data_IF_696461751714
#
_entry.id   IF_696461751714
#
_cell.length_a   1.000
_cell.length_b   1.000
_cell.length_c   1.000
_cell.angle_alpha   90.00
_cell.angle_beta   90.00
_cell.angle_gamma   90.00
#
_symmetry.space_group_name_H-M   'P 1'
#
loop_
_entity.id
_entity.type
_entity.pdbx_description
1 polymer ?
#
# COMPACT_ATOMS: atom_id res chain seq x y z
N UNK A 1 37.85 35.34 -13.29
CA UNK A 1 36.75 36.55 -13.77
C UNK A 1 35.88 36.64 -12.43
N UNK A 2 35.84 37.84 -11.96
CA UNK A 2 34.91 38.01 -11.24
C UNK A 2 33.23 37.55 -11.47
N UNK A 3 32.69 36.51 -10.63
CA UNK A 3 31.14 36.03 -10.83
C UNK A 3 30.68 37.89 -10.42
N UNK A 4 29.71 38.35 -11.91
CA UNK A 4 29.08 39.20 -11.68
C UNK A 4 27.73 38.82 -10.70
N UNK A 5 27.60 39.74 -9.16
CA UNK A 5 26.66 39.90 -8.94
C UNK A 5 25.23 40.02 -9.24
N UNK A 6 24.11 38.87 -8.96
CA UNK A 6 23.19 38.58 -9.26
C UNK A 6 22.33 40.27 -8.61
N UNK A 7 21.48 40.79 -9.30
CA UNK A 7 20.39 41.77 -8.96
C UNK A 7 19.29 40.93 -8.08
N UNK A 8 18.38 41.57 -7.56
CA UNK A 8 17.09 40.66 -7.21
C UNK A 8 15.67 41.12 -7.73
N UNK A 9 15.98 41.49 -9.29
CA UNK A 9 15.23 41.55 -10.19
C UNK A 9 15.29 40.61 -11.29
N UNK A 10 16.52 39.73 -11.18
CA UNK A 10 16.70 38.58 -11.44
C UNK A 10 16.18 36.95 -11.03
N UNK A 11 15.89 37.60 -9.71
CA UNK A 11 14.81 36.78 -9.02
C UNK A 11 13.64 36.08 -10.07
N UNK A 12 13.64 34.91 -10.48
CA UNK A 12 12.28 34.25 -11.30
C UNK A 12 10.79 34.98 -10.23
N UNK A 13 9.65 36.00 -10.97
CA UNK A 13 8.98 36.11 -10.55
C UNK A 13 8.96 37.26 -9.50
N UNK A 14 10.15 37.83 -9.34
CA UNK A 14 10.44 39.51 -8.28
C UNK A 14 10.48 40.33 -9.76
N UNK A 15 9.21 41.02 -9.76
CA UNK A 15 9.05 42.23 -10.64
C UNK A 15 9.83 43.35 -9.72
N UNK A 16 9.75 44.99 -10.41
CA UNK A 16 10.92 45.91 -9.51
C UNK A 16 9.64 46.04 -8.70
N UNK A 17 8.28 46.40 -8.50
CA UNK A 17 7.80 46.88 -7.04
C UNK A 17 7.99 45.45 -6.08
N UNK A 18 8.34 44.29 -6.19
CA UNK A 18 8.08 43.11 -5.56
C UNK A 18 10.17 43.88 -4.83
N UNK A 19 10.76 44.27 -5.63
CA UNK A 19 12.53 43.98 -5.44
C UNK A 19 12.89 45.41 -4.71
N UNK A 20 11.46 46.44 -5.02
CA UNK A 20 11.69 47.25 -3.78
C UNK A 20 11.51 47.15 -2.88
N UNK A 21 10.41 46.89 -2.39
CA UNK A 21 9.60 46.19 -0.98
C UNK A 21 11.17 45.10 -0.35
N UNK A 22 11.52 44.33 -1.24
CA UNK A 22 12.79 43.50 -0.24
C UNK A 22 13.88 44.28 0.02
N UNK A 23 14.21 45.50 -1.23
CA UNK A 23 15.07 46.43 -0.76
C UNK A 23 14.75 47.43 0.73
N UNK A 24 13.00 48.15 0.81
CA UNK A 24 12.76 48.57 1.39
C UNK A 24 13.06 47.73 3.16
N UNK A 25 12.36 46.27 2.98
CA UNK A 25 12.77 45.27 4.14
C UNK A 25 14.25 45.09 4.65
N UNK A 26 14.71 45.69 3.82
CA UNK A 26 16.34 45.28 3.98
C UNK A 26 16.99 44.31 3.54
N UNK A 27 16.65 43.44 2.77
CA UNK A 27 16.84 42.16 1.44
C UNK A 27 17.25 42.76 0.32
N UNK A 28 19.02 43.42 0.72
CA UNK A 28 19.62 44.08 -0.65
C UNK A 28 20.40 43.38 -0.92
N UNK A 29 20.32 42.01 -1.29
CA UNK A 29 21.29 41.41 -1.96
C UNK A 29 20.54 39.51 -2.23
N UNK A 30 20.83 38.87 -3.18
CA UNK A 30 20.35 37.13 -3.30
C UNK A 30 21.16 36.38 -2.24
N UNK A 31 21.69 36.99 -1.65
CA UNK A 31 22.59 36.33 -0.24
C UNK A 31 21.63 36.35 0.98
N UNK A 32 21.49 37.49 1.04
CA UNK A 32 20.93 37.83 2.12
C UNK A 32 19.18 37.38 1.90
N UNK A 33 18.54 37.16 0.97
CA UNK A 33 17.57 36.16 0.93
C UNK A 33 17.74 34.74 1.04
N UNK A 34 18.74 34.28 0.43
CA UNK A 34 19.26 32.88 0.76
C UNK A 34 19.53 32.42 2.08
N UNK A 35 19.42 33.22 3.31
CA UNK A 35 19.59 33.40 4.26
C UNK A 35 18.58 33.50 5.25
N UNK A 36 17.24 33.90 4.63
CA UNK A 36 15.95 34.17 5.17
C UNK A 36 15.24 32.32 5.10
N UNK A 37 14.07 32.91 6.00
CA UNK A 37 13.16 31.92 5.69
C UNK A 37 11.71 32.64 5.37
N UNK A 38 10.77 31.57 4.59
CA UNK A 38 9.92 32.18 4.21
C UNK A 38 8.92 33.42 5.26
N UNK A 39 8.81 32.80 6.11
CA UNK A 39 7.72 33.52 7.14
C UNK A 39 8.31 34.82 7.56
N UNK A 40 9.78 35.10 7.89
CA UNK A 40 10.40 36.21 7.77
C UNK A 40 10.03 37.09 6.02
N UNK A 41 10.06 36.50 5.20
CA UNK A 41 9.85 37.33 3.77
C UNK A 41 8.22 37.69 3.94
N UNK A 42 7.63 36.90 4.47
CA UNK A 42 5.74 37.60 4.50
C UNK A 42 5.74 38.46 5.48
N UNK A 43 6.39 38.53 6.34
CA UNK A 43 6.08 39.39 7.71
C UNK A 43 6.83 40.78 7.55
N UNK A 44 8.13 40.17 7.15
CA UNK A 44 8.80 41.76 6.60
C UNK A 44 8.51 42.18 5.05
N UNK A 45 8.11 41.50 4.35
CA UNK A 45 8.14 42.25 2.89
C UNK A 45 6.60 42.01 2.14
N UNK A 46 5.61 41.70 3.36
CA UNK A 46 4.74 40.67 2.22
C UNK A 46 4.75 39.39 1.70
N UNK A 47 5.44 38.69 1.26
CA UNK A 47 5.33 38.10 0.16
C UNK A 47 4.87 36.88 0.44
N UNK A 48 4.21 36.88 -0.22
CA UNK A 48 3.34 35.65 -0.18
C UNK A 48 3.78 34.07 0.00
N UNK A 49 3.92 33.50 1.18
CA UNK A 49 4.94 32.26 1.52
C UNK A 49 5.24 31.16 0.30
N UNK A 50 4.20 31.27 -0.80
CA UNK A 50 4.49 30.21 -1.73
C UNK A 50 5.55 30.57 -2.77
N UNK A 51 5.46 32.08 -2.75
CA UNK A 51 6.51 32.91 -3.59
C UNK A 51 7.77 33.41 -3.16
N UNK A 52 8.16 33.41 -1.36
CA UNK A 52 8.87 33.86 -0.60
C UNK A 52 10.00 32.32 -0.71
N UNK A 53 9.06 30.87 -0.73
CA UNK A 53 9.67 29.65 -0.66
C UNK A 53 10.68 29.66 -2.45
N UNK A 54 9.80 30.10 -3.36
CA UNK A 54 9.81 30.18 -4.48
C UNK A 54 11.75 31.27 -4.92
N UNK A 55 11.62 32.41 -4.17
CA UNK A 55 12.54 32.99 -4.46
C UNK A 55 13.66 32.56 -3.53
N UNK A 56 13.82 32.17 -2.39
CA UNK A 56 14.81 31.50 -1.53
C UNK A 56 15.66 30.08 -2.05
N UNK A 57 14.80 29.67 -2.66
CA UNK A 57 15.01 28.17 -3.65
C UNK A 57 15.60 28.85 -4.01
N UNK A 58 15.86 29.58 -5.28
CA UNK A 58 16.53 30.21 -6.36
C UNK A 58 17.85 30.88 -5.77
N UNK A 59 17.80 31.45 -5.02
CA UNK A 59 18.75 32.43 -4.31
C UNK A 59 19.73 31.78 -4.09
N UNK A 60 19.56 30.43 -3.08
CA UNK A 60 20.62 29.37 -2.64
C UNK A 60 21.22 28.89 -4.11
N UNK A 61 20.39 28.55 -4.76
CA UNK A 61 20.78 27.60 -6.18
C UNK A 61 22.22 28.71 -6.78
N UNK A 62 21.97 30.21 -6.56
CA UNK A 62 22.80 31.31 -6.84
C UNK A 62 24.42 31.05 -6.43
N UNK A 63 23.99 31.06 -4.76
CA UNK A 63 25.29 31.56 -3.72
C UNK A 63 25.72 30.40 -3.56
N UNK A 64 25.59 29.22 -4.07
CA UNK A 64 26.32 27.92 -3.83
C UNK A 64 27.54 27.72 -4.62
N UNK A 65 28.69 27.92 -4.21
CA UNK A 65 30.32 28.00 -5.35
C UNK A 65 29.73 26.31 -6.35
N UNK A 66 29.87 26.74 -7.61
CA UNK A 66 30.04 25.83 -8.62
C UNK A 66 30.87 24.28 -8.51
N UNK A 67 30.27 23.29 -8.73
CA UNK A 67 30.59 22.24 -9.61
C UNK A 67 30.29 22.32 -10.91
N UNK A 68 31.00 22.59 -12.42
CA UNK A 68 30.41 22.53 -13.60
C UNK A 68 31.84 21.77 -14.11
N UNK A 69 31.46 20.96 -14.87
CA UNK A 69 30.34 20.62 -16.25
C UNK A 69 31.41 19.50 -16.58
N UNK A 70 30.02 18.44 -17.16
CA UNK A 70 29.23 18.71 -18.37
C UNK A 70 28.31 17.87 -18.73
N UNK A 71 27.38 18.13 -19.25
CA UNK A 71 26.06 17.80 -20.12
C UNK A 71 26.77 16.72 -20.92
N UNK A 72 25.94 15.77 -21.47
CA UNK A 72 24.85 15.27 -21.68
C UNK A 72 24.87 14.07 -22.80
N UNK A 73 23.45 13.41 -22.25
CA UNK A 73 22.61 12.38 -23.06
C UNK A 73 22.03 11.11 -22.40
N UNK A 74 20.66 10.99 -22.08
CA UNK A 74 19.69 10.05 -21.87
C UNK A 74 20.42 8.58 -21.37
N UNK A 75 19.73 8.17 -20.32
CA UNK A 75 18.20 8.14 -20.06
C UNK A 75 17.71 8.28 -18.48
N UNK A 76 17.00 8.84 -18.14
CA UNK A 76 15.97 8.67 -17.00
C UNK A 76 15.95 7.46 -16.11
N UNK A 77 16.50 7.28 -15.27
CA UNK A 77 16.15 7.34 -13.51
C UNK A 77 16.60 7.83 -12.60
N UNK A 78 15.92 8.79 -11.13
CA UNK A 78 16.62 9.43 -10.30
C UNK A 78 15.89 9.42 -9.43
N UNK A 79 15.97 8.30 -8.34
CA UNK A 79 14.83 8.24 -7.08
C UNK A 79 14.95 10.07 -6.32
N UNK A 80 14.15 10.12 -5.69
CA UNK A 80 14.06 11.72 -4.93
C UNK A 80 14.71 11.00 -3.82
N UNK A 81 15.51 11.29 -3.43
CA UNK A 81 15.63 10.96 -1.98
C UNK A 81 15.13 12.82 -1.02
N UNK A 82 14.40 12.03 -0.79
CA UNK A 82 13.47 13.39 0.29
C UNK A 82 14.56 13.17 1.22
N UNK A 83 15.13 14.79 1.89
CA UNK A 83 15.50 15.13 3.23
C UNK A 83 14.80 15.27 3.92
N UNK A 84 14.46 14.24 4.73
CA UNK A 84 13.98 14.48 5.96
C UNK A 84 13.18 15.99 6.59
N UNK A 85 11.80 15.84 6.16
CA UNK A 85 11.21 16.92 6.91
C UNK A 85 10.82 16.48 8.17
N UNK A 86 11.88 17.25 9.35
CA UNK A 86 11.10 16.93 10.97
C UNK A 86 10.44 17.18 11.36
N UNK A 87 9.05 16.98 10.62
CA UNK A 87 7.33 16.57 11.15
C UNK A 87 7.38 15.26 12.17
N UNK A 88 7.65 16.16 13.29
CA UNK A 88 7.25 14.48 14.30
C UNK A 88 5.66 14.19 14.01
N UNK A 89 5.93 12.97 13.73
CA UNK A 89 4.46 12.20 13.33
C UNK A 89 3.38 12.19 14.95
N UNK A 90 2.68 12.60 14.75
CA UNK A 90 1.62 12.73 16.05
C UNK A 90 1.33 11.22 16.28
N UNK A 91 1.54 10.72 17.39
CA UNK A 91 1.27 9.58 18.14
C UNK A 91 -0.10 9.37 18.90
N UNK A 92 -0.72 8.71 19.00
CA UNK A 92 -1.73 8.33 19.70
C UNK A 92 -1.99 8.93 21.00
N UNK A 93 -0.90 8.87 21.68
CA UNK A 93 -0.80 9.68 23.13
C UNK A 93 -0.68 11.21 22.82
N UNK A 94 -0.54 11.65 21.97
CA UNK A 94 -0.73 13.48 21.81
C UNK A 94 -2.15 13.34 21.98
N UNK A 95 -2.75 12.57 21.64
CA UNK A 95 -4.65 13.30 21.77
C UNK A 95 -5.01 13.67 22.91
N UNK A 96 -5.48 14.40 22.94
CA UNK A 96 -6.04 15.25 24.04
C UNK A 96 -6.99 14.38 25.36
N UNK A 97 -6.56 13.83 26.43
CA UNK A 97 -7.45 13.16 27.22
C UNK A 97 -7.10 11.70 27.26
N UNK A 98 -5.89 11.15 26.22
CA UNK A 98 -5.60 9.82 26.35
C UNK A 98 -4.43 9.73 26.99
N UNK A 99 -4.85 9.00 28.42
CA UNK A 99 -3.74 8.62 28.56
C UNK A 99 -3.02 7.14 28.12
N UNK A 100 -1.92 6.57 28.80
CA UNK A 100 -0.99 5.10 28.05
C UNK A 100 -2.68 4.36 28.60
N UNK A 101 -2.90 4.08 29.47
CA UNK A 101 -4.27 3.02 29.30
C UNK A 101 -5.33 3.09 28.28
N UNK A 102 -5.49 4.50 27.69
CA UNK A 102 -6.60 4.56 26.74
C UNK A 102 -5.93 3.88 25.16
N UNK A 103 -4.70 4.92 25.26
CA UNK A 103 -3.89 4.82 24.04
C UNK A 103 -3.53 2.82 23.78
N UNK A 104 -2.90 2.03 24.51
CA UNK A 104 -3.42 0.79 24.70
C UNK A 104 -4.16 0.30 24.48
N UNK A 105 -5.50 0.34 24.97
CA UNK A 105 -6.66 -0.22 24.33
C UNK A 105 -6.91 0.41 22.96
N UNK A 106 -6.94 1.33 22.33
CA UNK A 106 -6.73 2.03 21.01
C UNK A 106 -6.15 1.05 19.94
N UNK A 107 -5.02 0.93 20.59
CA UNK A 107 -4.40 0.13 19.96
C UNK A 107 -4.52 -1.69 19.66
N UNK A 108 -5.21 -2.24 20.95
CA UNK A 108 -5.86 -3.11 20.95
C UNK A 108 -7.22 -3.38 20.01
N UNK A 109 -7.67 -2.36 19.90
CA UNK A 109 -9.09 -2.17 19.35
C UNK A 109 -8.48 -1.63 17.83
N UNK A 110 -7.04 -1.68 16.98
CA UNK A 110 -6.62 -1.34 15.88
C UNK A 110 -6.63 0.01 15.37
N UNK A 111 -7.00 1.02 16.51
CA UNK A 111 -6.15 2.26 16.26
C UNK A 111 -5.22 2.10 16.08
N UNK A 112 -4.18 2.54 15.88
CA UNK A 112 -2.80 2.10 15.79
C UNK A 112 -2.46 3.78 15.18
N UNK A 113 -3.10 4.69 14.21
CA UNK A 113 -2.85 6.00 13.90
C UNK A 113 -4.02 7.20 14.23
N UNK A 114 -3.54 8.53 14.02
CA UNK A 114 -4.63 9.61 14.08
C UNK A 114 -5.18 9.48 12.79
N UNK A 115 -5.13 9.26 11.83
CA UNK A 115 -5.87 8.68 10.88
C UNK A 115 -7.08 7.48 11.10
N UNK A 116 -6.33 6.93 11.58
CA UNK A 116 -7.70 5.48 11.54
C UNK A 116 -8.70 6.06 12.71
N UNK A 117 -8.22 6.83 13.73
CA UNK A 117 -8.82 7.29 14.47
C UNK A 117 -10.01 8.54 14.12
N UNK A 118 -9.40 9.24 13.12
CA UNK A 118 -10.08 10.51 12.44
C UNK A 118 -11.25 10.21 11.86
N UNK A 119 -10.72 8.65 11.25
CA UNK A 119 -12.22 8.12 10.31
C UNK A 119 -12.91 7.28 11.15
N UNK A 120 -12.99 7.26 11.88
CA UNK A 120 -13.95 5.72 13.05
C UNK A 120 -15.21 6.46 13.27
N UNK A 121 -16.35 5.99 13.63
CA UNK A 121 -17.44 5.95 14.28
C UNK A 121 -17.25 6.34 15.75
N UNK A 122 -18.20 7.08 16.13
CA UNK A 122 -18.11 7.45 17.62
C UNK A 122 -18.46 6.20 19.02
N UNK A 123 -19.15 5.30 17.74
CA UNK A 123 -19.39 3.96 18.73
C UNK A 123 -18.15 3.25 18.90
N UNK A 124 -17.76 2.59 17.74
CA UNK A 124 -16.82 2.19 17.44
C UNK A 124 -15.66 1.95 18.47
N UNK A 125 -15.29 3.41 18.29
CA UNK A 125 -14.13 4.09 19.23
C UNK A 125 -14.35 4.22 20.82
N UNK A 126 -15.37 4.25 21.04
CA UNK A 126 -16.34 4.28 22.24
C UNK A 126 -15.88 2.78 22.89
N UNK A 127 -16.55 2.00 22.23
CA UNK A 127 -16.72 0.55 22.82
C UNK A 127 -15.22 0.19 23.05
N UNK A 128 -13.94 0.15 21.67
CA UNK A 128 -12.66 -0.03 21.73
C UNK A 128 -12.06 0.63 22.77
N UNK A 129 -12.02 1.70 23.25
CA UNK A 129 -11.44 2.53 24.00
C UNK A 129 -11.96 2.41 25.55
N UNK A 130 -12.91 1.80 25.62
CA UNK A 130 -14.33 1.63 26.91
C UNK A 130 -13.69 3.17 27.46
N UNK A 131 -14.42 4.14 26.60
CA UNK A 131 -14.76 5.83 27.12
C UNK A 131 -15.94 6.10 26.25
N UNK A 132 -16.82 6.91 27.28
CA UNK A 132 -17.87 7.88 26.79
C UNK A 132 -18.13 8.37 25.65
N UNK A 133 -19.01 8.04 25.04
CA UNK A 133 -19.31 8.75 23.42
C UNK A 133 -18.99 9.71 23.34
N UNK A 134 -19.06 10.73 23.79
CA UNK A 134 -18.93 12.16 24.14
C UNK A 134 -17.40 12.56 24.22
N UNK A 135 -16.81 11.84 24.73
CA UNK A 135 -14.83 11.67 24.82
C UNK A 135 -14.70 11.38 23.42
N UNK A 136 -15.21 10.80 22.97
CA UNK A 136 -14.55 9.41 21.54
C UNK A 136 -15.05 10.61 20.61
N UNK A 137 -16.66 11.52 20.49
CA UNK A 137 -16.48 12.52 19.59
C UNK A 137 -15.34 13.65 19.33
N UNK A 138 -14.93 14.10 20.79
CA UNK A 138 -13.89 14.77 21.07
C UNK A 138 -12.73 14.44 20.21
N UNK A 139 -12.28 13.35 20.59
CA UNK A 139 -10.52 12.66 20.26
C UNK A 139 -10.89 12.72 18.42
N UNK A 140 -12.00 12.44 17.91
CA UNK A 140 -12.34 11.95 16.37
C UNK A 140 -12.46 13.24 15.91
N UNK A 141 -12.65 14.64 16.64
CA UNK A 141 -12.84 15.75 16.36
C UNK A 141 -11.51 16.38 16.00
N UNK A 142 -10.28 16.05 16.97
CA UNK A 142 -9.36 16.83 17.27
C UNK A 142 -8.65 15.76 16.01
N UNK A 143 -8.18 15.03 16.00
CA UNK A 143 -7.50 13.94 15.37
C UNK A 143 -8.09 14.39 13.61
N UNK A 144 -9.25 14.83 12.91
CA UNK A 144 -9.46 15.03 12.26
C UNK A 144 -9.22 16.76 11.92
N UNK A 145 -9.13 17.40 12.78
CA UNK A 145 -8.30 18.20 12.61
C UNK A 145 -6.40 18.69 12.25
N UNK A 146 -5.67 17.54 13.11
CA UNK A 146 -4.72 17.37 13.07
C UNK A 146 -4.21 16.76 11.71
N UNK A 147 -4.81 15.53 11.21
CA UNK A 147 -4.32 14.76 10.29
C UNK A 147 -5.13 15.55 9.07
N UNK A 148 -5.57 16.78 8.92
CA UNK A 148 -6.04 17.21 7.80
C UNK A 148 -7.11 16.42 7.17
N UNK A 149 -8.19 15.52 8.11
CA UNK A 149 -8.81 14.31 7.15
C UNK A 149 -10.28 15.13 7.42
N UNK A 150 -10.83 15.53 6.04
CA UNK A 150 -11.92 16.64 5.33
C UNK A 150 -11.77 17.52 4.51
N UNK A 151 -10.51 17.91 4.41
CA UNK A 151 -9.97 18.30 3.19
C UNK A 151 -10.82 17.72 1.38
N UNK A 152 -10.62 18.86 0.83
CA UNK A 152 -10.62 17.83 -0.99
C UNK A 152 -9.63 18.24 -1.33
N UNK A 153 -8.83 16.74 -1.98
CA UNK A 153 -7.81 16.53 -2.50
C UNK A 153 -7.94 17.01 -4.14
N UNK A 154 -6.89 17.42 -4.75
CA UNK A 154 -6.76 17.37 -5.86
C UNK A 154 -6.18 16.79 -6.60
N UNK A 155 -6.50 16.25 -8.21
CA UNK A 155 -6.10 14.75 -9.05
C UNK A 155 -4.28 15.07 -8.83
N UNK A 156 -4.15 16.26 -8.71
CA UNK A 156 -2.84 15.93 -8.47
C UNK A 156 -2.23 15.55 -7.22
N UNK A 157 -2.62 15.86 -6.22
CA UNK A 157 -2.26 15.69 -4.58
C UNK A 157 -2.62 14.04 -4.54
N UNK A 158 -3.75 13.23 -5.32
CA UNK A 158 -4.04 11.76 -5.29
C UNK A 158 -3.27 11.21 -6.05
N UNK A 159 -2.60 12.00 -6.93
CA UNK A 159 -1.42 11.32 -8.17
C UNK A 159 -0.54 11.20 -7.49
N UNK A 160 0.28 12.16 -6.75
CA UNK A 160 1.35 12.32 -5.84
C UNK A 160 1.44 11.01 -4.68
N UNK A 161 0.44 10.76 -4.30
CA UNK A 161 -0.15 9.80 -2.98
C UNK A 161 -0.05 8.45 -3.72
N UNK A 162 -0.35 8.62 -5.07
CA UNK A 162 -0.28 7.14 -5.37
C UNK A 162 1.27 6.62 -6.09
N UNK A 163 2.13 7.30 -5.84
CA UNK A 163 3.61 7.12 -6.21
C UNK A 163 3.89 6.29 -5.11
N UNK A 164 3.44 6.18 -4.15
CA UNK A 164 3.86 5.22 -3.14
C UNK A 164 3.21 4.42 -3.36
N UNK A 165 2.27 3.63 -3.96
CA UNK A 165 1.69 2.54 -3.99
C UNK A 165 3.14 1.76 -5.10
N UNK A 166 3.46 0.36 -4.38
CA UNK A 166 4.52 -0.70 -5.02
C UNK A 166 4.03 -1.16 -5.34
N UNK A 167 4.69 -2.27 -6.31
CA UNK A 167 4.27 -3.17 -7.39
C UNK A 167 5.11 -4.32 -7.03
N UNK A 168 4.29 -5.43 -6.76
CA UNK A 168 5.15 -6.93 -6.17
C UNK A 168 5.07 -7.41 -7.88
N UNK A 169 6.19 -8.10 -8.60
CA UNK A 169 6.22 -9.05 -9.37
C UNK A 169 6.15 -9.91 -9.15
N UNK A 170 5.56 -10.99 -10.26
CA UNK A 170 5.16 -12.29 -10.24
C UNK A 170 6.54 -13.00 -10.75
N UNK A 171 7.54 -12.33 -11.67
CA UNK A 171 8.70 -12.99 -12.43
C UNK A 171 8.27 -13.55 -13.97
N UNK A 172 7.17 -13.35 -14.06
CA UNK A 172 6.00 -13.55 -15.34
C UNK A 172 5.75 -12.85 -16.20
N UNK A 173 7.21 -12.38 -17.07
CA UNK A 173 7.09 -10.62 -17.77
C UNK A 173 5.40 -11.09 -18.38
N UNK A 174 4.54 -11.66 -18.64
CA UNK A 174 3.28 -11.46 -19.34
C UNK A 174 2.61 -11.35 -18.22
N UNK A 175 2.63 -11.72 -17.41
CA UNK A 175 1.70 -11.30 -16.34
C UNK A 175 1.91 -10.30 -15.22
N UNK A 176 3.39 -9.96 -15.62
CA UNK A 176 3.56 -8.48 -14.89
C UNK A 176 3.32 -7.73 -15.63
N UNK A 177 3.39 -7.39 -17.32
CA UNK A 177 2.91 -6.53 -18.28
C UNK A 177 1.36 -6.53 -17.62
N UNK A 178 0.37 -7.19 -18.04
CA UNK A 178 -0.80 -7.14 -18.05
C UNK A 178 -1.74 -6.58 -16.58
N UNK A 179 -0.61 -6.93 -15.67
CA UNK A 179 -1.05 -6.11 -14.41
C UNK A 179 -0.14 -4.48 -14.23
N UNK A 180 0.29 -4.47 -15.49
CA UNK A 180 0.83 -2.99 -15.52
C UNK A 180 2.31 -2.96 -14.24
N UNK A 181 3.27 -3.71 -14.56
CA UNK A 181 4.34 -3.74 -13.66
C UNK A 181 4.24 -4.88 -12.46
N UNK A 182 2.93 -5.37 -11.93
CA UNK A 182 2.67 -6.52 -11.04
C UNK A 182 1.67 -6.43 -9.51
N UNK A 183 1.43 -6.75 -8.64
CA UNK A 183 0.37 -6.98 -7.99
C UNK A 183 0.58 -5.59 -6.93
N UNK A 184 -0.19 -4.63 -6.88
CA UNK A 184 -0.07 -3.24 -6.33
C UNK A 184 -0.75 -3.67 -4.86
N UNK A 185 0.28 -2.50 -4.01
CA UNK A 185 0.21 -2.54 -2.53
C UNK A 185 -1.44 -1.41 -2.52
N UNK A 186 -1.94 -1.34 -1.14
CA UNK A 186 -2.96 -0.73 -0.50
C UNK A 186 -4.17 -1.20 -1.39
N UNK A 187 -4.58 -2.28 -2.03
CA UNK A 187 -5.01 -3.21 -3.20
C UNK A 187 -5.19 -4.42 -2.26
N UNK A 188 -6.68 -5.01 -2.73
CA UNK A 188 -7.00 -6.49 -3.09
C UNK A 188 -6.67 -6.97 -4.03
N UNK A 189 -6.29 -8.10 -4.27
CA UNK A 189 -6.37 -8.93 -5.52
C UNK A 189 -7.29 -10.65 -5.16
N UNK A 190 -8.15 -10.68 -5.88
CA UNK A 190 -8.82 -11.79 -5.58
C UNK A 190 -8.58 -12.54 -6.84
N UNK A 191 -7.64 -13.60 -6.40
CA UNK A 191 -7.95 -14.65 -7.30
C UNK A 191 -8.98 -15.99 -7.36
N UNK A 192 -9.49 -16.18 -8.63
CA UNK A 192 -10.17 -16.98 -8.42
C UNK A 192 -10.22 -18.12 -9.63
N UNK A 193 -10.59 -19.20 -9.79
CA UNK A 193 -10.68 -20.27 -10.53
C UNK A 193 -11.35 -21.56 -10.14
N UNK A 194 -10.89 -22.66 -11.28
CA UNK A 194 -11.40 -23.98 -10.55
C UNK A 194 -10.19 -24.95 -9.53
N UNK A 195 -10.32 -25.55 -9.59
CA UNK A 195 -9.36 -26.46 -8.32
C UNK A 195 -8.10 -26.96 -9.58
N UNK A 196 -6.93 -27.27 -8.81
CA UNK A 196 -5.51 -26.96 -10.00
C UNK A 196 -5.61 -25.87 -10.88
N UNK A 197 -6.26 -24.78 -11.05
CA UNK A 197 -5.95 -23.83 -11.83
C UNK A 197 -4.84 -23.03 -11.49
N UNK A 198 -3.79 -23.23 -10.53
CA UNK A 198 -3.00 -22.29 -9.82
C UNK A 198 -2.75 -21.67 -9.01
N UNK A 199 -3.97 -21.09 -8.12
CA UNK A 199 -3.85 -20.47 -7.10
C UNK A 199 -3.06 -20.42 -6.51
N UNK A 200 -3.19 -21.37 -5.35
CA UNK A 200 -2.22 -21.79 -4.44
C UNK A 200 -0.64 -21.51 -4.63
N UNK A 201 -0.58 -22.03 -5.88
CA UNK A 201 0.86 -21.46 -6.89
C UNK A 201 1.05 -20.22 -6.98
N UNK A 202 0.36 -19.31 -7.52
CA UNK A 202 0.57 -17.91 -7.29
C UNK A 202 1.04 -17.27 -5.94
N UNK A 203 0.27 -17.89 -4.71
CA UNK A 203 -0.20 -17.27 -3.81
C UNK A 203 1.62 -17.19 -3.04
N UNK A 204 2.13 -18.82 -3.54
CA UNK A 204 3.39 -19.28 -2.74
C UNK A 204 4.61 -19.00 -3.77
N UNK A 205 4.51 -18.55 -4.64
CA UNK A 205 5.28 -17.72 -5.40
C UNK A 205 5.57 -16.51 -4.89
N UNK A 206 4.41 -15.62 -4.85
CA UNK A 206 4.03 -14.10 -3.99
C UNK A 206 4.82 -13.96 -2.73
N UNK A 207 4.46 -14.73 -1.92
CA UNK A 207 5.40 -15.23 -0.97
C UNK A 207 6.55 -15.39 -0.48
N UNK A 208 7.41 -15.97 -1.99
CA UNK A 208 8.80 -16.06 -2.11
C UNK A 208 9.13 -14.54 -2.56
N UNK A 209 8.78 -14.46 -3.45
CA UNK A 209 8.64 -12.78 -4.36
C UNK A 209 9.07 -11.82 -3.88
N UNK A 210 8.30 -11.52 -2.98
CA UNK A 210 7.60 -10.59 -2.15
C UNK A 210 9.07 -9.55 -0.74
N UNK A 211 9.92 -10.92 -0.77
CA UNK A 211 10.94 -10.80 -0.01
C UNK A 211 12.47 -10.01 -0.76
N UNK A 212 12.24 -10.24 -1.67
CA UNK A 212 12.90 -9.95 -2.97
C UNK A 212 13.34 -8.15 -2.69
N UNK A 213 14.46 -7.77 -3.06
CA UNK A 213 14.76 -6.50 -3.20
C UNK A 213 14.08 -5.77 -3.84
N UNK A 214 13.71 -4.84 -4.16
CA UNK A 214 12.72 -4.01 -5.32
C UNK A 214 13.26 -3.83 -6.55
N UNK A 215 14.72 -3.48 -6.54
CA UNK A 215 15.49 -4.10 -8.10
C UNK A 215 15.24 -5.42 -8.52
N UNK A 216 14.76 -6.68 -8.08
CA UNK A 216 14.59 -8.26 -8.67
C UNK A 216 13.19 -8.01 -8.42
N UNK A 217 12.22 -7.10 -8.16
CA UNK A 217 10.76 -6.93 -8.38
C UNK A 217 10.14 -7.45 -7.36
N UNK A 218 10.78 -7.72 -5.76
CA UNK A 218 9.95 -7.46 -4.37
C UNK A 218 10.05 -6.12 -4.22
N UNK A 219 9.88 -6.55 -2.52
CA UNK A 219 9.51 -5.57 -1.64
C UNK A 219 10.51 -4.87 -0.04
N UNK A 220 11.32 -6.24 -0.39
CA UNK A 220 12.09 -6.27 1.26
C UNK A 220 11.04 -6.61 2.26
N UNK A 221 9.80 -7.57 1.89
CA UNK A 221 8.89 -7.66 2.91
C UNK A 221 8.82 -8.69 3.78
N UNK A 222 7.79 -8.87 4.64
CA UNK A 222 7.44 -10.41 5.30
C UNK A 222 6.03 -10.70 4.67
N UNK A 223 5.81 -11.80 5.06
CA UNK A 223 4.42 -12.56 4.65
C UNK A 223 3.40 -12.87 6.16
N UNK A 224 2.38 -12.24 5.73
CA UNK A 224 1.15 -13.10 6.40
C UNK A 224 0.17 -13.90 6.08
N UNK A 225 0.47 -15.06 6.41
CA UNK A 225 -0.44 -16.38 5.49
C UNK A 225 -1.66 -16.95 6.84
N UNK A 226 -3.19 -16.81 6.21
CA UNK A 226 -4.12 -17.26 6.92
C UNK A 226 -4.37 -18.47 5.99
N UNK A 227 -3.99 -19.46 6.69
CA UNK A 227 -4.75 -20.84 5.44
C UNK A 227 -5.67 -21.57 6.09
N UNK A 228 -6.65 -21.47 5.82
CA UNK A 228 -7.74 -21.87 5.76
C UNK A 228 -8.30 -23.24 5.00
N UNK A 229 -7.96 -23.86 3.92
CA UNK A 229 -7.63 -25.24 3.33
C UNK A 229 -6.73 -26.36 3.48
N UNK A 230 -5.28 -25.94 4.65
CA UNK A 230 -4.27 -26.65 4.54
C UNK A 230 -3.76 -26.57 3.64
N UNK A 231 -3.30 -25.63 2.36
CA UNK A 231 -2.58 -25.81 1.24
C UNK A 231 -0.74 -25.49 1.54
N UNK A 232 -0.87 -24.95 2.20
CA UNK A 232 0.81 -24.12 2.68
C UNK A 232 1.58 -25.48 2.92
N UNK A 233 2.68 -25.27 1.66
CA UNK A 233 3.34 -26.14 1.67
C UNK A 233 5.39 -25.91 2.19
N UNK A 234 5.55 -25.62 3.41
CA UNK A 234 7.09 -25.44 3.12
C UNK A 234 7.44 -25.69 2.06
N UNK A 235 7.86 -27.29 1.56
CA UNK A 235 8.65 -27.75 0.76
C UNK A 235 8.05 -27.05 -0.63
N UNK A 236 7.45 -26.46 -1.25
CA UNK A 236 6.87 -26.14 -1.89
C UNK A 236 7.68 -24.42 -2.16
N UNK A 237 7.65 -23.50 -0.87
CA UNK A 237 8.38 -22.61 -0.87
C UNK A 237 9.86 -22.82 -0.87
N UNK A 238 10.33 -24.01 -0.57
CA UNK A 238 11.72 -24.43 -0.97
C UNK A 238 12.30 -24.14 -2.18
N UNK A 239 11.09 -25.59 -3.07
CA UNK A 239 11.50 -25.28 -4.23
C UNK A 239 11.57 -23.99 -4.89
N UNK A 240 10.59 -22.78 -5.04
CA UNK A 240 10.48 -21.71 -5.66
C UNK A 240 11.55 -20.84 -4.94
N UNK A 241 12.07 -21.05 -4.23
CA UNK A 241 13.20 -20.29 -3.62
C UNK A 241 14.61 -20.98 -4.60
N UNK A 242 14.74 -22.20 -4.23
CA UNK A 242 15.49 -22.67 -5.40
C UNK A 242 15.53 -21.98 -6.78
N UNK A 243 14.63 -22.26 -7.36
CA UNK A 243 13.86 -21.60 -8.58
C UNK A 243 14.67 -20.19 -8.59
N UNK A 244 14.84 -19.47 -7.71
CA UNK A 244 15.22 -18.05 -8.59
C UNK A 244 16.63 -17.64 -9.21
N UNK A 245 17.43 -18.82 -8.97
CA UNK A 245 18.55 -18.77 -9.15
C UNK A 245 19.43 -17.42 -9.02
N UNK A 246 18.95 -16.78 -7.37
CA UNK A 246 20.33 -15.59 -6.48
C UNK A 246 20.86 -16.72 -5.59
N UNK A 247 22.20 -16.32 -6.13
CA UNK A 247 23.27 -16.59 -5.22
C UNK A 247 22.83 -16.44 -3.98
N UNK A 248 23.39 -17.46 -2.97
CA UNK A 248 23.04 -17.11 -1.14
C UNK A 248 21.55 -17.01 -0.59
N UNK A 249 20.54 -17.41 -1.58
CA UNK A 249 19.33 -17.23 -1.69
C UNK A 249 19.20 -18.74 -0.47
N UNK A 250 18.97 -18.61 0.94
CA UNK A 250 18.91 -19.55 1.38
C UNK A 250 16.87 -19.89 1.91
N UNK A 251 16.42 -20.97 1.69
CA UNK A 251 14.60 -21.54 1.83
C UNK A 251 14.29 -21.45 3.58
N UNK A 252 15.76 -21.31 4.28
CA UNK A 252 15.31 -21.69 5.79
C UNK A 252 15.04 -19.88 5.82
N UNK A 253 15.76 -18.58 5.54
CA UNK A 253 15.75 -17.43 5.30
C UNK A 253 14.27 -16.91 5.01
N UNK A 254 13.97 -17.53 4.02
CA UNK A 254 12.47 -17.22 2.79
C UNK A 254 11.52 -17.67 4.11
N UNK A 255 11.50 -18.78 4.72
CA UNK A 255 10.61 -19.64 5.48
C UNK A 255 10.41 -19.08 6.76
N UNK A 256 11.11 -18.29 7.77
CA UNK A 256 11.10 -17.32 8.74
C UNK A 256 10.30 -16.20 8.51
N UNK A 257 10.16 -15.53 7.76
CA UNK A 257 9.80 -14.47 6.88
C UNK A 257 8.18 -14.94 6.47
N UNK A 258 7.74 -15.97 6.44
CA UNK A 258 6.49 -16.71 6.01
C UNK A 258 5.91 -16.93 7.44
N UNK A 259 4.81 -15.96 8.33
CA UNK A 259 3.91 -16.07 9.41
C UNK A 259 2.78 -17.00 9.22
N UNK A 260 2.78 -18.41 8.87
CA UNK A 260 1.27 -18.79 9.04
C UNK A 260 0.73 -19.14 9.66
N UNK A 261 -0.73 -19.33 9.96
CA UNK A 261 -1.72 -18.91 10.79
C UNK A 261 -2.70 -19.95 10.08
N UNK A 262 -3.32 -20.99 10.77
CA UNK A 262 -4.21 -22.14 10.03
C UNK A 262 -5.22 -21.66 10.69
N UNK A 263 -6.41 -21.28 10.17
CA UNK A 263 -8.04 -20.91 10.61
C UNK A 263 -8.47 -22.13 10.59
N UNK A 264 -9.71 -22.60 11.19
CA UNK A 264 -10.59 -23.33 11.47
C UNK A 264 -12.03 -23.12 11.61
N UNK A 265 -12.00 -22.28 11.52
CA UNK A 265 -13.65 -21.41 11.37
C UNK A 265 -13.95 -19.91 10.78
N UNK A 266 -14.69 -19.75 10.41
CA UNK A 266 -15.16 -18.19 9.78
C UNK A 266 -14.23 -16.78 10.28
N UNK A 267 -14.87 -17.36 12.07
CA UNK A 267 -14.81 -16.27 13.21
C UNK A 267 -13.12 -16.22 13.49
N UNK A 268 -12.45 -17.78 13.06
CA UNK A 268 -11.09 -17.73 14.13
C UNK A 268 -10.71 -17.24 12.88
N UNK A 269 -10.88 -17.50 11.61
CA UNK A 269 -10.20 -16.83 10.38
C UNK A 269 -10.19 -14.77 10.41
N UNK A 270 -10.81 -14.42 10.81
CA UNK A 270 -11.28 -12.98 11.23
C UNK A 270 -10.37 -12.52 12.21
N UNK A 271 -10.35 -13.05 12.93
CA UNK A 271 -9.35 -12.91 14.57
C UNK A 271 -8.32 -12.71 13.87
N UNK A 272 -7.75 -14.00 13.41
CA UNK A 272 -6.53 -13.55 12.57
C UNK A 272 -5.95 -12.06 11.86
N UNK A 273 -6.65 -11.75 10.98
CA UNK A 273 -6.27 -10.64 10.61
C UNK A 273 -6.62 -9.34 11.33
N UNK A 274 -7.49 -9.70 12.60
CA UNK A 274 -8.01 -8.71 13.61
C UNK A 274 -6.26 -8.54 14.23
N UNK A 275 -6.12 -9.58 14.57
CA UNK A 275 -4.25 -9.90 15.47
C UNK A 275 -3.00 -9.70 15.14
N UNK A 276 -3.13 -9.45 13.40
CA UNK A 276 -2.10 -9.26 12.27
C UNK A 276 -0.86 -7.72 12.81
N UNK A 277 -2.18 -6.87 13.88
CA UNK A 277 -1.11 -5.37 14.27
C UNK A 277 0.22 -5.79 14.81
N UNK A 278 0.05 -6.36 16.09
CA UNK A 278 1.12 -6.78 17.01
C UNK A 278 2.07 -7.42 16.04
N UNK A 279 2.12 -8.29 15.15
CA UNK A 279 3.41 -9.00 14.49
C UNK A 279 3.80 -8.10 13.52
N UNK A 280 2.66 -7.13 12.37
CA UNK A 280 3.10 -6.14 11.27
C UNK A 280 4.40 -5.23 12.12
N UNK A 281 3.78 -4.52 13.39
CA UNK A 281 4.86 -3.97 14.03
C UNK A 281 6.06 -4.51 14.59
N UNK A 282 6.64 -5.80 15.15
CA UNK A 282 7.44 -6.28 15.80
C UNK A 282 8.46 -6.53 14.39
N UNK A 283 7.56 -6.97 12.98
CA UNK A 283 8.33 -7.34 11.87
C UNK A 283 9.17 -5.88 11.15
N UNK A 284 8.12 -4.69 11.39
CA UNK A 284 8.53 -3.58 10.91
C UNK A 284 9.66 -3.02 11.83
N UNK A 285 9.37 -3.14 13.27
CA UNK A 285 10.73 -2.69 13.90
C UNK A 285 12.39 -3.73 13.25
N UNK A 286 12.46 -5.04 13.28
CA UNK A 286 13.28 -6.11 12.79
C UNK A 286 13.51 -5.73 11.18
N UNK A 287 13.33 -4.43 10.69
CA UNK A 287 13.75 -3.98 9.25
C UNK A 287 12.82 -4.77 8.10
N UNK A 288 11.86 -5.59 8.39
CA UNK A 288 11.24 -6.49 7.42
C UNK A 288 9.79 -6.51 7.41
N UNK A 289 9.58 -5.48 7.18
CA UNK A 289 7.84 -5.58 7.33
C UNK A 289 7.17 -5.91 6.32
N UNK A 290 5.57 -6.30 7.05
CA UNK A 290 4.53 -7.13 6.10
C UNK A 290 4.08 -6.82 5.01
N UNK A 291 4.55 -6.99 3.69
CA UNK A 291 3.66 -6.43 2.52
C UNK A 291 3.32 -6.84 1.71
N UNK A 292 2.58 -8.23 2.21
CA UNK A 292 2.02 -9.18 2.22
C UNK A 292 1.15 -9.75 2.28
N UNK A 293 -0.53 -9.80 2.81
CA UNK A 293 -1.14 -10.24 3.47
C UNK A 293 -2.14 -11.64 2.81
N UNK A 294 -2.04 -12.91 2.95
CA UNK A 294 -2.74 -13.81 2.22
C UNK A 294 -3.60 -14.56 2.70
N UNK A 295 -4.58 -15.14 2.34
CA UNK A 295 -5.87 -15.67 2.51
C UNK A 295 -6.43 -16.73 2.07
N UNK A 296 -6.17 -17.82 1.95
CA UNK A 296 -6.19 -19.11 1.44
C UNK A 296 -7.08 -20.00 1.50
N UNK A 297 -7.87 -20.32 1.80
CA UNK A 297 -9.06 -19.40 0.74
C UNK A 297 -10.26 -18.29 1.93
N UNK A 298 -10.57 -17.62 0.93
CA UNK A 298 -11.50 -16.54 1.69
C UNK A 298 -12.99 -16.64 1.87
N UNK A 299 -13.29 -17.30 1.12
CA UNK A 299 -14.76 -17.64 1.31
C UNK A 299 -14.76 -19.74 2.08
N UNK A 300 -14.01 -20.37 1.60
CA UNK A 300 -13.93 -21.67 2.13
C UNK A 300 -14.67 -22.41 3.39
N UNK A 301 -14.24 -21.34 4.53
CA UNK A 301 -14.68 -21.39 5.87
C UNK A 301 -15.99 -21.22 5.89
N UNK A 302 -16.55 -20.04 5.39
CA UNK A 302 -17.41 -19.46 5.25
C UNK A 302 -18.88 -20.06 4.02
N UNK A 303 -18.14 -20.54 3.25
CA UNK A 303 -19.00 -21.48 3.06
C UNK A 303 -19.74 -23.23 3.22
N UNK A 304 -18.73 -23.43 4.22
CA UNK A 304 -19.25 -24.82 4.98
C UNK A 304 -20.09 -24.18 6.07
N UNK A 305 -19.92 -23.45 7.00
CA UNK A 305 -21.16 -22.67 8.46
C UNK A 305 -21.67 -21.94 7.73
N UNK A 306 -22.23 -21.22 6.83
CA UNK A 306 -23.62 -20.36 6.25
C UNK A 306 -23.86 -21.25 4.94
N UNK A 307 -24.61 -22.65 5.36
CA UNK A 307 -24.94 -23.14 4.05
C UNK A 307 -26.56 -22.62 4.10
N UNK A 308 -27.03 -22.80 2.67
CA UNK A 308 -28.37 -22.53 2.63
C UNK A 308 -28.80 -20.73 2.50
N UNK A 309 -29.76 -20.49 2.23
CA UNK A 309 -30.77 -19.41 0.99
C UNK A 309 -30.77 -18.43 2.92
N UNK A 310 -30.43 -19.07 4.04
CA UNK A 310 -31.44 -18.29 5.08
C UNK A 310 -30.08 -17.43 6.30
N UNK A 311 -28.96 -17.75 5.66
CA UNK A 311 -27.39 -17.40 6.23
C UNK A 311 -26.97 -16.30 5.23
N UNK A 312 -27.56 -16.12 4.30
CA UNK A 312 -27.12 -15.67 3.44
C UNK A 312 -26.71 -14.14 3.89
N UNK A 313 -27.19 -13.64 4.03
CA UNK A 313 -27.53 -11.87 4.76
C UNK A 313 -26.22 -11.91 5.53
N UNK A 314 -26.21 -12.85 7.12
CA UNK A 314 -24.98 -13.07 7.67
C UNK A 314 -23.95 -13.19 7.24
N UNK A 315 -23.62 -14.32 6.19
CA UNK A 315 -22.65 -14.44 5.38
C UNK A 315 -22.26 -13.59 4.52
N UNK A 316 -22.60 -12.66 4.08
CA UNK A 316 -22.51 -11.50 3.38
C UNK A 316 -21.84 -9.90 4.18
N UNK A 317 -22.64 -9.89 5.07
CA UNK A 317 -22.40 -9.09 6.32
C UNK A 317 -20.70 -9.53 7.15
N UNK A 318 -20.50 -11.24 7.75
CA UNK A 318 -19.37 -10.91 7.65
C UNK A 318 -18.32 -10.84 6.83
N UNK A 319 -18.33 -11.39 5.88
CA UNK A 319 -17.54 -11.56 4.54
C UNK A 319 -17.26 -9.95 4.17
N UNK A 320 -18.26 -9.32 4.05
CA UNK A 320 -18.05 -7.64 3.87
C UNK A 320 -16.87 -6.96 5.01
N UNK A 321 -17.48 -7.35 6.26
CA UNK A 321 -16.20 -6.65 6.99
C UNK A 321 -15.32 -7.34 7.22
N UNK A 322 -14.91 -8.70 7.16
CA UNK A 322 -13.56 -9.26 6.68
C UNK A 322 -12.78 -9.03 5.94
N UNK A 323 -13.40 -8.50 4.68
CA UNK A 323 -12.45 -7.90 3.55
C UNK A 323 -12.12 -6.50 3.86
N UNK A 324 -12.97 -5.93 4.55
CA UNK A 324 -12.63 -4.44 4.88
C UNK A 324 -11.41 -4.29 6.12
N UNK A 325 -11.45 -5.26 7.26
CA UNK A 325 -10.20 -5.29 7.79
C UNK A 325 -9.18 -5.88 7.01
N UNK A 326 -8.82 -6.37 6.25
CA UNK A 326 -8.25 -6.61 5.22
C UNK A 326 -7.61 -5.65 4.62
N UNK A 327 -8.45 -4.87 3.95
CA UNK A 327 -8.23 -3.34 3.17
C UNK A 327 -7.20 -2.73 4.14
N UNK A 328 -7.44 -2.11 5.28
CA UNK A 328 -7.36 -1.34 6.20
C UNK A 328 -5.58 -1.65 6.37
N UNK A 329 -5.64 -3.34 6.66
CA UNK A 329 -4.07 -2.91 6.83
C UNK A 329 -3.66 -3.52 5.57
N UNK A 330 -3.44 -3.50 4.49
CA UNK A 330 -3.05 -3.18 3.49
C UNK A 330 -2.99 -2.02 2.38
N UNK A 331 -3.66 -0.77 3.22
CA UNK A 331 -3.56 0.93 3.80
C UNK A 331 -2.49 1.25 4.19
N UNK A 332 -2.34 0.59 5.48
CA UNK A 332 -2.00 1.14 6.98
C UNK A 332 -0.84 0.32 6.77
N UNK A 333 -0.07 -0.54 5.81
CA UNK A 333 1.25 -1.12 6.15
C UNK A 333 2.00 -0.85 4.66
N UNK A 334 0.92 -0.32 3.75
CA UNK A 334 1.33 -0.37 2.37
C UNK A 334 1.27 -1.45 2.19
N UNK A 335 0.62 -2.70 1.85
CA UNK A 335 0.89 -3.95 1.62
C UNK A 335 -0.07 -4.43 0.32
N UNK A 336 0.00 -5.78 0.25
CA UNK A 336 -0.92 -6.08 -1.37
C UNK A 336 -1.79 -7.13 -0.27
N UNK A 337 -2.92 -7.39 -0.70
CA UNK A 337 -3.82 -8.28 -0.22
C UNK A 337 -4.31 -8.80 -0.58
N UNK A 338 -3.93 -10.56 -0.61
CA UNK A 338 -4.26 -11.49 -1.67
C UNK A 338 -5.05 -12.58 -1.13
N UNK A 339 -5.92 -12.48 -1.67
CA UNK A 339 -7.29 -13.59 -1.29
C UNK A 339 -7.55 -14.84 -2.83
N UNK A 340 -7.88 -15.73 -2.12
CA UNK A 340 -7.81 -17.23 -3.13
C UNK A 340 -9.40 -17.10 -3.02
N UNK A 341 -10.35 -17.65 -4.32
CA UNK A 341 -11.73 -17.87 -4.11
C UNK A 341 -11.79 -19.04 -5.22
N UNK A 342 -13.35 -19.79 -4.63
CA UNK A 342 -13.29 -20.91 -5.29
C UNK A 342 -14.34 -20.51 -6.16
N UNK A 343 -14.18 -21.26 -7.01
CA UNK A 343 -15.68 -21.23 -8.57
C UNK A 343 -16.94 -22.07 -8.07
N UNK A 344 -17.92 -21.80 -8.45
CA UNK A 344 -19.15 -22.42 -9.26
C UNK A 344 -19.31 -22.76 -10.63
N UNK A 345 -20.11 -23.54 -11.05
CA UNK A 345 -20.44 -23.75 -12.22
C UNK A 345 -21.80 -23.44 -12.38
N UNK A 346 -22.10 -22.11 -13.28
CA UNK A 346 -23.45 -21.69 -12.89
C UNK A 346 -24.14 -22.69 -14.74
N UNK A 347 -25.25 -23.46 -13.93
CA UNK A 347 -25.43 -24.88 -15.21
C UNK A 347 -26.42 -23.90 -16.62
N UNK A 348 -26.86 -22.55 -15.79
CA UNK A 348 -28.10 -21.89 -17.26
C UNK A 348 -26.68 -21.07 -18.23
N UNK A 349 -25.61 -21.32 -18.65
CA UNK A 349 -24.42 -20.92 -19.25
C UNK A 349 -24.56 -22.25 -20.25
N UNK A 350 -25.16 -22.30 -21.22
CA UNK A 350 -25.21 -23.31 -22.49
C UNK A 350 -23.47 -22.96 -23.39
N UNK A 351 -23.39 -21.58 -23.85
CA UNK A 351 -22.12 -21.15 -24.39
C UNK A 351 -21.30 -20.07 -23.82
N UNK A 352 -20.07 -20.58 -23.43
CA UNK A 352 -19.05 -19.69 -22.51
C UNK A 352 -18.72 -20.37 -21.41
N UNK A 353 -17.93 -19.59 -20.75
CA UNK A 353 -17.57 -20.22 -19.52
C UNK A 353 -18.58 -20.33 -18.53
N UNK A 354 -19.05 -21.12 -17.69
CA UNK A 354 -20.13 -21.49 -16.79
C UNK A 354 -19.61 -20.81 -15.74
N UNK A 355 -18.57 -20.82 -15.83
CA UNK A 355 -17.83 -20.61 -14.15
C UNK A 355 -18.23 -19.02 -13.51
N UNK A 356 -18.25 -19.63 -12.36
CA UNK A 356 -18.93 -17.94 -11.12
C UNK A 356 -17.96 -17.86 -10.13
N UNK A 357 -16.72 -16.59 -9.42
CA UNK A 357 -16.81 -16.84 -8.07
C UNK A 357 -17.88 -16.91 -7.10
N UNK A 358 -17.34 -17.38 -6.13
CA UNK A 358 -18.33 -17.15 -5.17
C UNK A 358 -17.87 -15.67 -3.96
N UNK A 359 -19.07 -15.94 -3.08
CA UNK A 359 -19.01 -14.61 -2.42
C UNK A 359 -19.96 -13.34 -3.01
N UNK A 360 -20.22 -13.77 -4.27
CA UNK A 360 -21.79 -12.46 -4.88
C UNK A 360 -21.08 -11.12 -4.94
N UNK A 361 -21.62 -9.75 -5.17
CA UNK A 361 -21.05 -8.98 -5.10
C UNK A 361 -20.42 -8.31 -4.48
N UNK A 362 -20.29 -8.57 -3.27
CA UNK A 362 -19.48 -8.47 -1.94
C UNK A 362 -18.01 -8.64 -2.37
N UNK A 363 -17.68 -9.46 -2.69
CA UNK A 363 -16.35 -9.75 -2.93
C UNK A 363 -15.98 -9.05 -4.01
N UNK A 364 -16.77 -9.34 -5.29
CA UNK A 364 -16.71 -8.45 -6.67
C UNK A 364 -16.77 -6.79 -6.35
N UNK A 365 -17.46 -6.33 -5.25
CA UNK A 365 -16.98 -4.78 -5.06
C UNK A 365 -15.86 -4.44 -4.44
N UNK A 366 -15.62 -5.43 -3.48
CA UNK A 366 -14.64 -4.82 -2.56
C UNK A 366 -12.95 -5.23 -3.24
N UNK A 367 -12.78 -6.46 -3.62
CA UNK A 367 -11.69 -6.74 -4.51
C UNK A 367 -11.40 -5.57 -5.61
N UNK A 368 -9.98 -4.89 -5.20
CA UNK A 368 -9.70 -3.55 -6.31
C UNK A 368 -9.31 -4.41 -8.01
N UNK A 369 -8.49 -5.59 -7.67
CA UNK A 369 -8.29 -6.31 -9.01
C UNK A 369 -8.98 -7.83 -8.30
N UNK A 370 -9.48 -8.53 -10.31
CA UNK A 370 -9.90 -9.61 -9.67
C UNK A 370 -9.29 -10.71 -11.33
N UNK A 371 -8.95 -11.49 -10.60
CA UNK A 371 -8.07 -12.47 -11.72
C UNK A 371 -8.46 -13.92 -11.84
N UNK A 372 -8.99 -14.26 -12.76
CA UNK A 372 -9.68 -15.41 -13.41
C UNK A 372 -8.63 -16.67 -13.63
N UNK A 373 -8.63 -17.63 -13.02
CA UNK A 373 -7.16 -18.62 -13.67
C UNK A 373 -7.90 -19.83 -13.95
N UNK A 374 -7.48 -20.21 -15.32
CA UNK A 374 -7.71 -21.51 -15.94
C UNK A 374 -6.94 -22.26 -16.44
N UNK A 375 -7.41 -23.37 -16.68
CA UNK A 375 -6.05 -24.62 -17.34
C UNK A 375 -6.48 -24.41 -18.48
N UNK A 376 -5.18 -24.77 -19.35
CA UNK A 376 -4.95 -24.15 -20.79
C UNK A 376 -4.24 -26.21 -21.08
N UNK A 377 -4.04 -26.02 -22.66
CA UNK A 377 -3.64 -27.02 -23.25
C UNK A 377 -2.08 -27.08 -22.64
N UNK A 378 -1.13 -28.28 -22.59
CA UNK A 378 0.47 -28.77 -22.82
C UNK A 378 0.90 -28.22 -21.06
N UNK A 379 -0.02 -28.03 -19.74
CA UNK A 379 0.51 -27.64 -18.48
C UNK A 379 0.11 -26.70 -18.72
N UNK A 380 0.03 -25.47 -19.55
CA UNK A 380 0.05 -23.75 -19.39
C UNK A 380 -1.12 -23.69 -18.44
N UNK A 381 -1.55 -22.32 -18.10
CA UNK A 381 -2.58 -21.87 -17.21
C UNK A 381 -2.46 -20.19 -17.32
N UNK A 382 -4.14 -19.95 -17.44
CA UNK A 382 -4.53 -18.75 -18.21
C UNK A 382 -4.49 -17.73 -16.97
N UNK A 383 -4.10 -16.60 -16.96
CA UNK A 383 -4.06 -15.48 -15.89
C UNK A 383 -4.63 -14.54 -16.77
N UNK A 384 -6.48 -14.03 -16.52
CA UNK A 384 -7.56 -13.69 -16.75
C UNK A 384 -7.90 -12.59 -16.21
N UNK A 385 -7.36 -11.34 -16.55
CA UNK A 385 -7.90 -10.05 -15.84
C UNK A 385 -9.61 -9.65 -15.62
N UNK A 386 -10.21 -9.45 -14.95
CA UNK A 386 -11.81 -9.55 -15.12
C UNK A 386 -12.11 -8.21 -14.79
N UNK A 387 -11.69 -8.10 -13.68
CA UNK A 387 -12.04 -6.34 -13.22
C UNK A 387 -10.64 -5.27 -12.84
N UNK A 388 -10.73 -4.07 -12.75
CA UNK A 388 -9.54 -3.65 -12.22
C UNK A 388 -10.08 -2.08 -12.12
N UNK A 389 -9.39 -0.88 -11.38
CA UNK A 389 -10.04 0.04 -12.07
C UNK A 389 -9.18 1.49 -13.31
N UNK A 390 -8.40 0.37 -13.22
CA UNK A 390 -7.16 1.28 -14.21
C UNK A 390 -6.54 0.32 -15.66
N UNK A 391 -6.93 -0.67 -15.31
CA UNK A 391 -6.49 -1.44 -16.81
C UNK A 391 -7.31 -2.23 -17.33
N UNK A 392 -7.30 -2.23 -19.00
CA UNK A 392 -8.25 -2.86 -19.89
C UNK A 392 -8.17 -4.48 -19.59
N UNK A 393 -9.00 -5.03 -19.57
CA UNK A 393 -9.17 -6.70 -19.31
C UNK A 393 -8.37 -7.19 -20.20
N UNK A 394 -7.18 -8.72 -20.00
CA UNK A 394 -6.77 -9.25 -20.99
C UNK A 394 -6.70 -10.67 -20.30
N UNK A 395 -5.65 -10.86 -20.78
CA UNK A 395 -4.91 -12.63 -20.68
C UNK A 395 -3.89 -12.51 -20.77
N UNK A 396 -3.22 -13.51 -20.28
CA UNK A 396 -1.64 -13.67 -19.87
C UNK A 396 -1.32 -15.24 -19.67
N UNK A 397 -0.56 -16.36 -20.09
CA UNK A 397 -0.31 -17.44 -19.74
C UNK A 397 1.00 -17.45 -19.34
N UNK A 398 1.03 -18.62 -18.08
CA UNK A 398 2.20 -19.07 -17.35
C UNK A 398 2.33 -20.84 -17.13
N UNK A 399 3.22 -20.98 -17.04
CA UNK A 399 3.78 -22.66 -16.34
C UNK A 399 3.98 -22.66 -14.98
N UNK A 400 3.73 -23.53 -14.69
CA UNK A 400 3.82 -24.12 -13.17
C UNK A 400 4.89 -25.44 -13.48
N UNK A 401 5.76 -24.79 -12.72
CA UNK A 401 7.05 -26.16 -13.01
C UNK A 401 7.89 -26.34 -11.30
N UNK A 402 8.64 -27.06 -11.35
CA UNK A 402 9.35 -27.61 -10.21
C UNK A 402 9.89 -26.02 -9.52
N UNK A 403 10.65 -25.30 -9.84
CA UNK A 403 11.32 -23.57 -10.02
C UNK A 403 10.19 -22.88 -9.44
N UNK A 404 8.63 -22.96 -9.87
CA UNK A 404 7.84 -22.14 -9.47
C UNK A 404 6.92 -21.47 -10.97
N UNK A 405 6.72 -20.76 -10.56
CA UNK A 405 5.94 -19.61 -12.04
C UNK A 405 7.12 -19.35 -13.10
N UNK A 406 6.58 -20.10 -14.17
CA UNK A 406 8.19 -19.28 -15.12
C UNK A 406 7.07 -18.54 -16.78
N UNK A 407 7.07 -17.78 -17.69
CA UNK A 407 6.94 -17.97 -18.83
C UNK A 407 6.84 -19.04 -19.40
N UNK A 408 5.73 -18.56 -20.96
CA UNK A 408 4.96 -19.98 -21.50
C UNK A 408 5.49 -20.01 -22.82
#
# INVERSE_FOLDING_TARGET
MAAEAYQLEDIPGVGPTTAEKLREAGYESVEKIAQSTASELYESAEIGEATARKMIKWCIAQTSPAEQSDSESTSADAGVELAPMNTRRLEIEDIPGVGPAIAEKLRDGGFLTIEGIATATPSTLSEAAEIGESTAKKMIKWCREQADIGGFKTGTEVFEARLLIKKLRTLVPEVDELLGGGFETQAITELYGEFGSGKSQIVHQLAVNVQLPEELGGLNGSVIYVDTENTFRPERIEQMVKGLEIEGADPQEFLKHIHVARAQTSDHQMLLIENTHELAEELKSQGKPVKLIIVDSLTGLFRSEYAGRGTLAERQQKLNRHMHDIFKLCDEYNAIGLVTNQVMSNPAVFFGDPTKPIGGNIVGHTATFRIYLRKSKGGKRIFRLVDSPNLPDGEATFLVEEGGLRAC
#
